data_IF_950830089031
#
_entry.id   IF_950830089031
#
_cell.length_a   1.000
_cell.length_b   1.000
_cell.length_c   1.000
_cell.angle_alpha   90.00
_cell.angle_beta   90.00
_cell.angle_gamma   90.00
#
_symmetry.space_group_name_H-M   'P 1'
#
loop_
_entity.id
_entity.type
_entity.pdbx_description
1 polymer ?
#
# COMPACT_ATOMS: atom_id res chain seq x y z
N UNK A 1 13.59 -24.04 14.26
CA UNK A 1 13.25 -22.71 14.63
C UNK A 1 11.90 -22.48 14.05
N UNK A 2 11.32 -21.54 15.11
CA UNK A 2 9.77 -21.39 15.59
C UNK A 2 9.61 -20.31 14.25
N UNK A 3 8.91 -20.61 13.36
CA UNK A 3 8.03 -19.65 12.59
C UNK A 3 6.72 -19.35 12.97
N UNK A 4 6.50 -17.56 13.78
CA UNK A 4 5.43 -17.56 13.36
C UNK A 4 4.63 -16.98 12.09
N UNK A 5 3.24 -17.22 12.30
CA UNK A 5 2.74 -17.24 11.15
C UNK A 5 2.10 -15.48 10.85
N UNK A 6 2.64 -15.62 9.77
CA UNK A 6 2.10 -13.82 9.33
C UNK A 6 0.74 -13.39 9.88
N UNK A 7 0.36 -12.02 10.18
CA UNK A 7 -0.88 -11.80 10.90
C UNK A 7 -1.36 -10.34 10.48
N UNK A 8 -2.29 -9.59 10.60
CA UNK A 8 -2.67 -8.44 9.98
C UNK A 8 -1.98 -7.28 10.73
N UNK A 9 -1.49 -7.13 11.94
CA UNK A 9 -0.70 -6.50 12.26
C UNK A 9 0.61 -6.22 11.26
N UNK A 10 1.33 -7.13 10.82
CA UNK A 10 2.53 -7.70 10.44
C UNK A 10 2.28 -6.61 9.17
N UNK A 11 1.18 -7.28 8.28
CA UNK A 11 1.06 -6.52 6.77
C UNK A 11 0.53 -4.89 7.29
N UNK A 12 -0.06 -4.49 8.10
CA UNK A 12 -0.43 -3.22 8.23
C UNK A 12 1.15 -2.42 8.88
N UNK A 13 1.82 -3.18 9.42
CA UNK A 13 3.64 -2.95 9.51
C UNK A 13 4.22 -2.20 8.41
N UNK A 14 4.19 -3.71 7.45
CA UNK A 14 4.69 -3.53 6.19
C UNK A 14 4.02 -2.36 4.77
N UNK A 15 2.59 -2.25 4.91
CA UNK A 15 2.48 -1.41 4.13
C UNK A 15 2.82 0.26 4.74
N UNK A 16 2.77 0.50 6.07
CA UNK A 16 3.15 1.61 6.57
C UNK A 16 4.73 1.87 6.49
N UNK A 17 5.47 1.13 6.02
CA UNK A 17 6.87 1.17 6.25
C UNK A 17 7.51 1.51 4.97
N UNK A 18 6.51 0.99 3.94
CA UNK A 18 6.82 0.65 2.66
C UNK A 18 6.04 2.40 1.69
N UNK A 19 5.15 3.34 2.95
CA UNK A 19 4.60 4.22 2.65
C UNK A 19 5.75 5.12 2.82
N UNK A 20 6.63 5.22 4.07
CA UNK A 20 7.56 5.59 4.35
C UNK A 20 8.73 5.70 3.60
N UNK A 21 9.03 4.40 3.15
CA UNK A 21 9.89 3.94 1.84
C UNK A 21 9.80 5.33 0.62
N UNK A 22 8.65 5.24 -0.09
CA UNK A 22 8.11 6.24 -0.60
C UNK A 22 8.46 7.56 -0.71
N UNK A 23 7.85 7.97 0.38
CA UNK A 23 8.12 9.55 1.22
C UNK A 23 9.95 9.87 1.01
N UNK A 24 10.41 8.76 1.30
CA UNK A 24 11.95 8.55 1.40
C UNK A 24 12.95 9.36 -0.19
N UNK A 25 12.01 8.08 -0.92
CA UNK A 25 12.37 8.38 -2.37
C UNK A 25 12.40 8.79 -3.35
N UNK A 26 10.99 9.78 -3.17
CA UNK A 26 10.34 11.06 -3.79
C UNK A 26 11.01 12.66 -3.13
N UNK A 27 11.22 12.42 -1.65
CA UNK A 27 11.99 13.39 -1.37
C UNK A 27 11.59 14.66 -1.81
N UNK A 28 12.40 15.54 -2.45
CA UNK A 28 11.31 17.03 -2.52
C UNK A 28 11.09 17.29 -4.05
N UNK A 29 11.13 16.12 -4.88
CA UNK A 29 10.88 15.91 -6.00
C UNK A 29 8.89 16.93 -6.19
N UNK A 30 8.90 17.82 -7.22
CA UNK A 30 7.93 17.60 -7.79
C UNK A 30 7.01 16.55 -8.72
N UNK A 31 6.14 16.83 -9.29
CA UNK A 31 5.65 15.73 -10.37
C UNK A 31 6.43 15.90 -11.33
N UNK A 32 6.64 16.77 -11.78
CA UNK A 32 7.46 16.96 -13.13
C UNK A 32 8.59 16.06 -12.69
N UNK A 33 9.40 16.56 -11.78
CA UNK A 33 10.47 15.90 -11.81
C UNK A 33 10.93 14.33 -11.33
N UNK A 34 9.55 13.98 -10.87
CA UNK A 34 9.31 12.55 -10.82
C UNK A 34 9.02 12.08 -11.63
N UNK A 35 8.22 12.66 -12.57
CA UNK A 35 8.00 11.88 -13.49
C UNK A 35 9.01 11.21 -14.90
N UNK A 36 10.16 12.62 -14.36
CA UNK A 36 11.08 12.38 -15.88
C UNK A 36 12.46 11.54 -14.83
N UNK A 37 12.22 10.93 -13.74
CA UNK A 37 13.36 10.31 -12.81
C UNK A 37 12.71 8.93 -12.78
N UNK A 38 13.16 8.18 -13.97
CA UNK A 38 12.97 6.84 -13.96
C UNK A 38 13.15 5.90 -12.96
N UNK A 39 14.62 6.16 -12.20
CA UNK A 39 14.78 5.54 -11.25
C UNK A 39 13.98 5.63 -9.71
N UNK A 40 13.27 6.59 -9.46
CA UNK A 40 12.70 7.02 -8.81
C UNK A 40 11.13 6.66 -8.93
N UNK A 41 10.58 6.36 -10.43
CA UNK A 41 9.20 5.99 -10.47
C UNK A 41 9.67 4.71 -10.16
N UNK A 42 10.58 3.85 -10.93
CA UNK A 42 10.67 2.67 -10.70
C UNK A 42 10.68 1.77 -9.08
N UNK A 43 11.57 2.67 -8.37
CA UNK A 43 11.25 2.27 -6.65
C UNK A 43 10.21 2.81 -6.24
N UNK A 44 9.56 3.77 -6.41
CA UNK A 44 8.21 3.46 -5.80
C UNK A 44 7.23 2.84 -6.53
N UNK A 45 7.46 2.90 -7.80
CA UNK A 45 6.52 1.46 -8.04
C UNK A 45 6.39 0.00 -7.75
N UNK A 46 7.80 -0.21 -7.17
CA UNK A 46 8.01 -1.07 -6.45
C UNK A 46 7.05 -1.21 -4.99
N UNK A 47 7.37 -0.14 -4.42
CA UNK A 47 6.89 -0.23 -2.89
C UNK A 47 5.43 -0.15 -3.26
N UNK A 48 4.55 0.32 -4.09
CA UNK A 48 3.37 0.15 -4.32
C UNK A 48 2.35 -1.37 -4.66
N UNK A 49 3.85 -2.13 -5.34
CA UNK A 49 3.12 -3.09 -5.52
C UNK A 49 3.51 -4.05 -4.31
N UNK A 50 4.24 -3.63 -3.44
CA UNK A 50 4.70 -4.37 -2.21
C UNK A 50 3.37 -4.20 -0.85
N UNK A 51 2.89 -2.84 -0.82
CA UNK A 51 1.44 -2.58 -0.38
C UNK A 51 0.32 -3.13 -1.07
N UNK A 52 0.16 -3.76 -1.99
CA UNK A 52 -0.86 -4.03 -2.91
C UNK A 52 -0.53 -5.89 -2.48
N UNK A 53 0.24 -6.37 -2.29
CA UNK A 53 0.21 -7.63 -1.71
C UNK A 53 -0.18 -7.39 -0.14
N UNK A 54 0.36 -6.98 0.48
CA UNK A 54 0.34 -7.20 1.91
C UNK A 54 -1.16 -6.63 2.37
N UNK A 55 -2.12 -5.49 1.00
CA UNK A 55 -3.84 -5.35 1.17
C UNK A 55 -4.10 -6.73 1.13
N UNK A 56 -4.20 -7.44 -0.12
CA UNK A 56 -4.52 -8.39 -0.11
C UNK A 56 -4.28 -9.77 0.89
N UNK A 57 -3.52 -9.72 1.45
CA UNK A 57 -3.30 -10.66 2.63
C UNK A 57 -3.92 -10.06 3.78
N UNK A 58 -4.70 -9.04 3.84
CA UNK A 58 -4.83 -8.52 5.08
C UNK A 58 -6.76 -8.74 4.71
N UNK A 59 -7.10 -8.56 3.06
CA UNK A 59 -8.12 -8.97 2.53
C UNK A 59 -8.60 -10.75 2.59
N UNK A 60 -7.65 -11.16 3.08
CA UNK A 60 -7.71 -12.95 2.62
C UNK A 60 -8.15 -13.12 4.30
N UNK A 61 -7.06 -12.74 5.11
CA UNK A 61 -6.75 -13.07 6.61
C UNK A 61 -8.51 -12.61 7.11
N UNK A 62 -9.37 -11.56 6.84
CA UNK A 62 -10.51 -10.94 7.55
C UNK A 62 -11.71 -11.18 6.66
N UNK A 63 -12.31 -12.43 6.46
CA UNK A 63 -12.89 -12.73 5.47
C UNK A 63 -14.29 -11.53 5.01
N UNK A 64 -14.57 -11.22 6.69
CA UNK A 64 -15.58 -10.23 6.75
C UNK A 64 -15.50 -8.69 7.18
N UNK A 65 -14.49 -8.87 6.33
CA UNK A 65 -14.00 -7.08 6.41
C UNK A 65 -14.40 -6.01 5.85
N UNK A 66 -14.80 -6.80 4.55
CA UNK A 66 -15.68 -6.15 3.75
C UNK A 66 -17.05 -4.95 4.12
N UNK A 67 -17.90 -6.84 5.06
CA UNK A 67 -18.57 -5.82 5.63
C UNK A 67 -19.04 -4.74 6.82
N UNK A 68 -17.49 -5.60 7.81
CA UNK A 68 -17.48 -5.12 9.06
C UNK A 68 -16.44 -3.39 8.91
N UNK A 69 -16.08 -3.57 7.62
CA UNK A 69 -15.11 -2.25 7.65
C UNK A 69 -14.85 -1.69 6.56
N UNK A 70 -16.02 -1.42 5.69
CA UNK A 70 -16.30 -1.14 4.17
C UNK A 70 -15.34 0.08 3.70
N UNK A 71 -15.05 1.14 4.75
CA UNK A 71 -14.39 2.33 4.64
C UNK A 71 -13.27 2.39 4.39
N UNK A 72 -12.36 0.87 5.02
CA UNK A 72 -10.85 0.13 4.36
C UNK A 72 -10.99 -0.41 3.73
N UNK A 73 -12.30 -1.36 3.24
CA UNK A 73 -11.78 -2.71 2.84
C UNK A 73 -11.74 -1.91 1.58
N UNK A 74 -12.40 -1.02 0.94
CA UNK A 74 -12.22 -0.29 -0.63
C UNK A 74 -10.97 0.75 -0.77
N UNK A 75 -10.06 0.98 0.24
CA UNK A 75 -8.84 1.39 -0.28
C UNK A 75 -7.56 0.65 -0.53
N UNK A 76 -8.16 -0.51 0.33
CA UNK A 76 -7.14 -1.92 0.05
C UNK A 76 -7.18 -2.78 -1.14
N UNK A 77 -8.58 -2.88 -1.53
CA UNK A 77 -9.01 -3.35 -2.27
C UNK A 77 -8.44 -1.92 -4.10
N UNK A 78 -8.70 -1.17 -3.90
CA UNK A 78 -8.14 -0.14 -5.04
C UNK A 78 -6.46 -0.47 -4.97
N UNK A 79 -5.99 -0.56 -3.99
CA UNK A 79 -3.84 -0.45 -4.11
C UNK A 79 -3.61 -1.95 -4.22
N UNK A 80 -4.92 -3.14 -4.35
CA UNK A 80 -4.56 -4.25 -4.61
C UNK A 80 -4.63 -4.15 -6.30
N UNK A 81 -5.34 -3.90 -6.91
CA UNK A 81 -6.17 -3.99 -7.97
C UNK A 81 -4.84 -3.12 -8.72
N UNK A 82 -4.41 -1.85 -7.83
CA UNK A 82 -3.47 -1.02 -8.76
C UNK A 82 -1.94 -2.58 -8.66
N UNK A 83 -1.49 -3.25 -7.89
CA UNK A 83 -0.69 -3.94 -7.75
C UNK A 83 -0.65 -4.89 -8.93
N UNK A 84 -2.12 -5.25 -9.11
CA UNK A 84 -2.18 -6.47 -9.95
C UNK A 84 -2.09 -5.99 -11.90
N UNK A 85 -2.15 -4.33 -11.98
CA UNK A 85 -2.09 -3.47 -12.65
C UNK A 85 -0.07 -3.59 -12.92
N UNK A 86 0.21 -3.23 -12.19
CA UNK A 86 1.95 -2.73 -12.10
C UNK A 86 2.34 -4.18 -12.54
N UNK A 87 2.51 -5.59 -12.14
CA UNK A 87 2.86 -6.83 -12.48
C UNK A 87 2.48 -7.35 -13.62
N UNK A 88 1.59 -6.34 -14.45
CA UNK A 88 1.03 -7.30 -16.04
C UNK A 88 1.64 -6.42 -17.48
N UNK A 89 1.54 -4.94 -16.13
CA UNK A 89 2.46 -3.95 -17.35
C UNK A 89 3.63 -3.18 -17.23
N UNK A 90 4.31 -3.55 -16.09
CA UNK A 90 5.70 -3.34 -15.64
C UNK A 90 6.21 -2.45 -16.70
N UNK A 91 6.52 -2.43 -17.63
CA UNK A 91 7.22 -2.29 -18.67
C UNK A 91 6.28 -0.54 -19.73
N UNK A 92 5.23 -0.53 -19.46
CA UNK A 92 4.73 0.74 -19.36
C UNK A 92 3.70 1.35 -18.38
N UNK A 93 4.63 1.42 -17.05
CA UNK A 93 4.54 1.97 -16.15
C UNK A 93 4.01 2.84 -15.87
N UNK A 94 2.85 4.13 -16.24
CA UNK A 94 2.43 5.28 -16.12
C UNK A 94 2.86 6.49 -15.20
N UNK A 95 3.94 6.77 -15.07
CA UNK A 95 3.86 8.06 -14.06
C UNK A 95 3.33 8.39 -12.98
N UNK A 96 2.39 9.16 -14.28
CA UNK A 96 1.54 10.21 -13.52
C UNK A 96 0.61 9.21 -12.75
N UNK A 97 0.11 8.07 -13.09
CA UNK A 97 -0.76 7.06 -12.44
C UNK A 97 -0.21 7.10 -10.68
N UNK A 98 1.13 6.82 -10.78
CA UNK A 98 2.21 6.21 -9.75
C UNK A 98 1.79 7.46 -8.76
N UNK A 99 2.40 8.55 -9.37
CA UNK A 99 2.38 9.86 -8.39
C UNK A 99 1.06 9.96 -7.95
N UNK A 100 -0.19 9.74 -8.79
CA UNK A 100 -1.59 10.20 -8.23
C UNK A 100 -1.70 8.97 -7.07
N UNK A 101 -1.37 8.04 -7.06
CA UNK A 101 -1.72 6.64 -6.27
C UNK A 101 -0.97 7.19 -4.97
N UNK A 102 0.48 7.75 -5.48
CA UNK A 102 0.85 8.13 -3.69
C UNK A 102 0.57 9.56 -3.29
N UNK A 103 -0.16 10.29 -3.52
CA UNK A 103 -0.64 11.66 -3.29
C UNK A 103 -2.25 11.73 -3.10
N UNK A 104 -3.27 10.72 -3.72
CA UNK A 104 -4.50 10.68 -3.53
C UNK A 104 -5.14 9.89 -3.01
N UNK A 105 -4.15 8.66 -2.82
CA UNK A 105 -4.81 6.94 -2.29
C UNK A 105 -4.05 6.75 -1.10
N UNK A 106 -2.69 7.00 -0.91
CA UNK A 106 -1.92 6.46 0.36
C UNK A 106 -2.54 6.93 1.10
N UNK A 107 -2.43 8.03 0.98
CA UNK A 107 -2.91 8.96 2.45
C UNK A 107 -3.90 8.76 3.27
N UNK A 108 -5.12 8.81 2.40
CA UNK A 108 -6.27 7.76 2.70
C UNK A 108 -6.08 6.73 3.25
N UNK A 109 -5.56 5.32 2.88
CA UNK A 109 -5.08 4.33 3.33
C UNK A 109 -4.52 4.39 4.67
N UNK A 110 -3.41 5.41 4.47
CA UNK A 110 -2.49 5.38 5.97
C UNK A 110 -3.22 5.69 7.00
N UNK A 111 -4.45 6.74 6.99
CA UNK A 111 -4.85 7.18 7.79
C UNK A 111 -5.94 5.82 8.55
N UNK A 112 -6.59 5.69 7.42
CA UNK A 112 -7.51 4.79 7.83
C UNK A 112 -6.55 3.28 8.60
N UNK A 113 -5.22 2.63 7.91
CA UNK A 113 -4.85 1.74 8.85
C UNK A 113 -4.58 2.43 10.48
N UNK A 114 -3.96 3.29 9.99
CA UNK A 114 -3.92 4.04 11.74
C UNK A 114 -4.72 3.88 12.43
N UNK A 115 -6.04 4.11 12.49
CA UNK A 115 -7.31 4.13 12.97
C UNK A 115 -7.76 2.46 13.48
N UNK A 116 -7.13 1.66 12.16
CA UNK A 116 -7.34 0.38 12.63
C UNK A 116 -6.42 -0.11 13.37
N UNK A 117 -5.16 0.50 13.79
CA UNK A 117 -4.30 -0.11 14.48
C UNK A 117 -3.92 0.24 15.80
N UNK A 118 -5.12 1.60 16.02
CA UNK A 118 -5.01 2.06 17.09
C UNK A 118 -6.76 0.85 17.87
N UNK A 119 -7.35 0.46 16.85
CA UNK A 119 -8.36 -0.61 17.57
C UNK A 119 -7.52 -1.97 18.00
N UNK A 120 -6.37 -1.45 18.40
CA UNK A 120 -5.83 -2.78 18.22
C UNK A 120 -5.82 -4.25 18.75
N UNK A 121 -7.27 -4.02 19.81
CA UNK A 121 -8.46 -4.73 20.71
C UNK A 121 -8.29 -6.04 19.37
N UNK A 122 -8.89 -5.51 17.79
CA UNK A 122 -9.56 -6.15 16.97
C UNK A 122 -8.04 -6.63 16.37
N UNK A 123 -6.98 -6.47 16.96
CA UNK A 123 -5.67 -6.49 15.67
C UNK A 123 -4.94 -7.85 16.53
N UNK A 124 -4.96 -7.79 17.65
CA UNK A 124 -4.34 -9.09 18.89
C UNK A 124 -5.63 -10.01 18.85
N UNK A 125 -4.60 -11.24 18.43
CA UNK A 125 -5.44 -12.63 18.47
C UNK A 125 -5.61 -12.86 20.34
#
# INVERSE_FOLDING_TARGET
MTLHPRRVPDWVRDIREAIEYIHLDIGGLDRQAFEADGKTVRAVTKSIADIGEAANQIMQAMPDFQTENPDIWQPLKRVYAMHNVLLHEYFRTDASVVWDTVHLHLPELDRLLLRLASDEGSLKD
#
